data_IF_538588397924
#
_entry.id   IF_538588397924
#
_cell.length_a   1.000
_cell.length_b   1.000
_cell.length_c   1.000
_cell.angle_alpha   90.00
_cell.angle_beta   90.00
_cell.angle_gamma   90.00
#
_symmetry.space_group_name_H-M   'P 1'
#
loop_
_entity.id
_entity.type
_entity.pdbx_description
1 polymer ?
#
# COMPACT_ATOMS: atom_id res chain seq x y z
N UNK A 1 6.22 71.38 17.67
CA UNK A 1 6.35 70.85 19.28
C UNK A 1 5.78 69.12 19.35
N UNK A 2 5.96 68.81 18.08
CA UNK A 2 5.18 67.31 18.24
C UNK A 2 6.02 65.78 17.43
N UNK A 3 7.09 66.37 16.54
CA UNK A 3 7.69 65.70 16.56
C UNK A 3 8.87 65.14 17.14
N UNK A 4 9.32 65.25 18.55
CA UNK A 4 10.45 65.10 18.99
C UNK A 4 10.06 63.98 20.18
N UNK A 5 8.66 63.22 20.19
CA UNK A 5 8.00 62.49 21.12
C UNK A 5 8.19 60.56 20.38
N UNK A 6 7.96 60.74 19.34
CA UNK A 6 8.13 59.77 18.38
C UNK A 6 9.78 58.58 18.59
N UNK A 7 10.60 59.15 19.12
CA UNK A 7 12.10 58.77 17.96
C UNK A 7 12.51 57.55 19.42
N UNK A 8 12.09 56.84 19.92
CA UNK A 8 12.04 55.88 21.01
C UNK A 8 11.17 54.70 20.96
N UNK A 9 9.82 55.14 20.29
CA UNK A 9 8.80 53.62 20.84
C UNK A 9 8.75 53.22 19.44
N UNK A 10 8.99 52.82 18.45
CA UNK A 10 9.05 52.10 16.99
C UNK A 10 9.04 50.85 17.88
N UNK A 11 8.96 50.19 19.04
CA UNK A 11 9.01 48.44 19.07
C UNK A 11 7.72 48.37 19.78
N UNK A 12 6.99 49.32 20.64
CA UNK A 12 5.52 49.23 20.92
C UNK A 12 5.03 49.15 20.04
N UNK A 13 5.13 50.01 18.81
CA UNK A 13 4.05 50.49 18.14
C UNK A 13 3.98 48.81 16.97
N UNK A 14 4.77 48.63 17.08
CA UNK A 14 5.41 46.97 16.43
C UNK A 14 4.44 46.36 17.01
N UNK A 15 4.58 45.42 18.52
CA UNK A 15 3.97 45.13 19.60
C UNK A 15 2.32 45.43 19.54
N UNK A 16 1.92 46.62 19.46
CA UNK A 16 0.30 46.77 18.95
C UNK A 16 -0.07 46.25 18.16
N UNK A 17 0.68 46.53 17.12
CA UNK A 17 0.64 46.25 15.52
C UNK A 17 0.12 44.91 15.31
N UNK A 18 1.01 44.03 15.84
CA UNK A 18 0.94 42.43 16.15
C UNK A 18 -0.32 41.99 16.71
N UNK A 19 -0.63 42.50 18.24
CA UNK A 19 -2.12 42.18 18.55
C UNK A 19 -2.90 42.72 18.10
N UNK A 20 -3.34 43.46 17.44
CA UNK A 20 -4.47 43.83 16.73
C UNK A 20 -4.87 42.69 15.56
N UNK A 21 -3.65 42.59 14.51
CA UNK A 21 -3.88 41.91 14.07
C UNK A 21 -4.02 40.60 14.04
N UNK A 22 -3.40 39.80 15.13
CA UNK A 22 -3.78 38.71 16.03
C UNK A 22 -5.50 38.60 15.91
N UNK A 23 -5.99 40.10 16.54
CA UNK A 23 -7.08 40.33 17.28
C UNK A 23 -8.20 39.86 15.60
N UNK A 24 -8.16 40.63 14.59
CA UNK A 24 -8.35 40.25 13.40
C UNK A 24 -8.60 39.17 12.63
N UNK A 25 -7.53 38.27 12.96
CA UNK A 25 -7.68 36.90 12.66
C UNK A 25 -8.43 36.21 13.18
N UNK A 26 -8.11 35.83 14.78
CA UNK A 26 -8.79 35.52 15.64
C UNK A 26 -11.00 35.61 15.14
N UNK A 27 -11.24 37.02 15.14
CA UNK A 27 -12.60 38.03 14.25
C UNK A 27 -12.97 36.74 12.55
N UNK A 28 -12.08 37.17 12.23
CA UNK A 28 -12.31 36.36 10.57
C UNK A 28 -12.30 35.15 10.74
N UNK A 29 -11.51 34.21 11.41
CA UNK A 29 -11.20 32.97 11.76
C UNK A 29 -13.12 32.19 12.43
N UNK A 30 -13.39 33.17 13.59
CA UNK A 30 -14.46 32.61 14.27
C UNK A 30 -15.78 32.88 13.15
N UNK A 31 -15.71 34.25 12.39
CA UNK A 31 -16.90 34.15 10.81
C UNK A 31 -16.66 33.22 10.22
N UNK A 32 -15.59 32.59 9.77
CA UNK A 32 -15.73 31.76 8.62
C UNK A 32 -16.15 30.27 9.68
N UNK A 33 -15.91 30.11 10.88
CA UNK A 33 -16.88 29.08 11.69
C UNK A 33 -18.44 29.00 11.76
N UNK A 34 -18.43 30.28 11.37
CA UNK A 34 -20.53 30.78 11.65
C UNK A 34 -20.70 30.42 10.25
N UNK A 35 -19.98 30.84 9.38
CA UNK A 35 -20.70 30.73 7.97
C UNK A 35 -20.22 29.39 7.37
N UNK A 36 -21.04 28.30 7.52
CA UNK A 36 -20.77 27.08 7.30
C UNK A 36 -21.75 27.24 6.08
N UNK A 37 -21.74 26.88 4.98
CA UNK A 37 -22.30 26.77 3.73
C UNK A 37 -23.74 25.69 3.54
N UNK A 38 -24.47 26.34 3.94
CA UNK A 38 -26.22 25.83 3.99
C UNK A 38 -26.52 26.28 2.19
N UNK A 39 -26.24 25.34 1.31
CA UNK A 39 -26.96 25.12 0.17
C UNK A 39 -27.69 24.69 -0.11
N UNK A 40 -28.84 25.10 -0.44
CA UNK A 40 -30.09 24.65 -1.47
C UNK A 40 -31.28 24.78 -0.71
N UNK A 41 -32.26 25.72 -0.77
CA UNK A 41 -33.44 25.77 -1.11
C UNK A 41 -34.12 26.62 -2.30
N UNK A 42 -34.98 25.41 -3.04
CA UNK A 42 -35.72 26.02 -4.40
C UNK A 42 -37.23 26.58 -3.52
N UNK A 43 -38.17 27.09 -3.81
CA UNK A 43 -39.11 27.84 -3.52
C UNK A 43 -40.59 26.93 -3.21
N UNK A 44 -42.01 27.68 -2.99
CA UNK A 44 -42.84 27.48 -2.36
C UNK A 44 -43.65 26.77 -1.67
N UNK A 45 -44.37 27.61 -0.95
CA UNK A 45 -46.01 27.83 -0.73
C UNK A 45 -46.78 26.95 -0.37
N UNK A 46 -48.03 27.22 0.38
CA UNK A 46 -49.08 27.20 1.74
C UNK A 46 -48.97 25.80 2.40
N UNK A 47 -49.44 26.24 3.54
CA UNK A 47 -50.69 26.72 4.39
C UNK A 47 -51.41 25.89 4.94
N UNK A 48 -51.88 26.16 6.03
CA UNK A 48 -52.86 25.50 6.93
C UNK A 48 -52.60 24.18 7.57
N UNK A 49 -53.20 24.00 9.00
CA UNK A 49 -54.01 24.81 10.38
C UNK A 49 -54.36 23.75 10.85
N UNK A 50 -54.54 24.08 12.29
CA UNK A 50 -55.21 22.87 13.35
C UNK A 50 -54.52 22.02 14.02
N UNK A 51 -53.73 22.76 15.45
CA UNK A 51 -54.84 22.98 16.57
C UNK A 51 -55.29 22.01 17.31
N UNK A 52 -55.19 21.73 18.42
CA UNK A 52 -56.13 22.19 20.17
C UNK A 52 -55.62 20.26 21.37
N UNK A 53 -55.26 21.03 21.92
CA UNK A 53 -55.36 20.37 23.33
C UNK A 53 -54.61 18.95 24.36
N UNK A 54 -54.49 19.90 25.61
CA UNK A 54 -53.52 19.44 26.56
C UNK A 54 -54.99 18.77 27.49
N UNK A 55 -54.67 17.64 28.08
CA UNK A 55 -54.80 17.33 29.74
C UNK A 55 -54.50 15.58 30.38
N UNK A 56 -53.50 16.06 30.78
CA UNK A 56 -53.28 15.92 32.21
C UNK A 56 -54.41 15.10 32.98
N UNK A 57 -53.84 14.11 34.07
CA UNK A 57 -52.46 14.29 34.84
C UNK A 57 -52.42 13.04 35.37
N UNK A 58 -51.76 11.85 35.94
CA UNK A 58 -50.17 12.55 36.96
C UNK A 58 -49.15 11.16 37.10
N UNK A 59 -48.44 11.39 38.14
CA UNK A 59 -47.54 10.95 38.66
C UNK A 59 -46.38 9.92 38.32
N UNK A 60 -45.04 10.38 38.10
CA UNK A 60 -43.76 10.80 38.94
C UNK A 60 -42.95 10.13 38.24
N UNK A 61 -41.71 10.61 38.17
CA UNK A 61 -40.40 10.49 38.08
C UNK A 61 -39.01 9.86 37.06
N UNK A 62 -39.15 11.03 36.54
CA UNK A 62 -37.17 11.14 35.32
C UNK A 62 -37.18 10.73 34.60
N UNK A 63 -36.78 11.42 33.60
CA UNK A 63 -36.61 11.62 32.09
C UNK A 63 -35.61 9.97 31.66
N UNK A 64 -35.82 9.15 30.44
CA UNK A 64 -35.27 8.45 29.99
C UNK A 64 -34.21 9.07 29.57
N UNK A 65 -33.08 8.71 30.26
CA UNK A 65 -31.75 8.85 30.47
C UNK A 65 -31.21 7.62 29.06
N UNK A 66 -31.67 7.88 27.64
CA UNK A 66 -30.97 7.53 26.41
C UNK A 66 -29.45 7.60 26.58
N UNK A 67 -28.76 6.67 27.16
CA UNK A 67 -27.01 6.87 27.24
C UNK A 67 -26.73 6.60 25.95
N UNK A 68 -26.52 7.31 25.20
CA UNK A 68 -24.86 7.23 24.31
C UNK A 68 -23.82 6.44 25.09
N UNK A 69 -23.75 5.40 24.00
CA UNK A 69 -22.31 4.06 24.97
C UNK A 69 -21.24 5.59 25.29
N UNK A 70 -20.86 4.65 26.04
CA UNK A 70 -19.57 5.56 26.92
C UNK A 70 -18.37 6.32 26.15
N UNK A 71 -18.45 7.16 25.68
CA UNK A 71 -16.66 7.70 24.94
C UNK A 71 -15.82 7.43 26.47
N UNK A 72 -15.21 6.47 26.66
CA UNK A 72 -14.08 6.32 27.67
C UNK A 72 -13.27 7.75 27.60
N UNK A 73 -13.47 8.72 28.01
CA UNK A 73 -12.25 9.44 28.15
C UNK A 73 -10.95 9.18 28.70
N UNK A 74 -9.81 8.19 28.48
CA UNK A 74 -9.16 8.64 29.31
C UNK A 74 -7.79 10.00 28.96
N UNK A 75 -8.02 10.96 29.42
CA UNK A 75 -7.35 12.19 29.02
C UNK A 75 -5.94 11.71 29.61
N UNK A 76 -4.94 11.56 28.73
CA UNK A 76 -3.46 11.92 29.11
C UNK A 76 -3.01 12.84 27.96
N UNK A 77 -2.92 14.08 27.82
CA UNK A 77 -1.87 15.04 27.05
C UNK A 77 -1.65 15.10 25.49
N UNK A 78 -2.45 15.44 24.71
CA UNK A 78 -1.71 16.85 23.98
C UNK A 78 -1.60 15.12 22.69
N UNK A 79 -1.93 15.08 22.09
CA UNK A 79 -2.00 14.25 20.33
C UNK A 79 -3.08 13.50 19.94
N UNK A 80 -4.22 13.46 19.06
CA UNK A 80 -4.40 12.81 17.47
C UNK A 80 -5.84 11.79 18.80
N UNK A 81 -7.11 12.05 18.62
CA UNK A 81 -7.82 11.18 18.89
C UNK A 81 -7.67 9.90 17.37
N UNK A 82 -7.45 8.52 17.61
CA UNK A 82 -7.52 7.46 17.22
C UNK A 82 -9.35 7.30 17.43
N UNK A 83 -9.95 7.58 16.52
CA UNK A 83 -11.21 7.02 16.50
C UNK A 83 -11.30 5.29 16.08
N UNK A 84 -10.97 4.11 16.20
CA UNK A 84 -10.74 2.72 16.13
C UNK A 84 -12.53 3.07 15.62
N UNK A 85 -12.99 2.49 14.29
CA UNK A 85 -14.37 2.09 14.23
C UNK A 85 -13.97 0.51 14.39
N UNK A 86 -14.31 -0.41 15.27
CA UNK A 86 -14.51 -1.61 15.35
C UNK A 86 -15.22 -1.77 14.35
N UNK A 87 -15.00 -2.69 13.28
CA UNK A 87 -15.92 -3.06 12.29
C UNK A 87 -16.90 -4.17 12.99
N UNK A 88 -18.21 -3.71 13.66
CA UNK A 88 -19.31 -5.03 13.85
C UNK A 88 -19.73 -5.40 13.28
N UNK A 89 -19.82 -6.93 13.48
CA UNK A 89 -20.93 -7.44 12.76
C UNK A 89 -22.19 -7.46 12.88
N UNK A 90 -23.34 -7.45 11.69
CA UNK A 90 -24.15 -7.60 11.81
C UNK A 90 -25.58 -8.42 11.30
N UNK A 91 -24.39 -9.29 10.83
CA UNK A 91 -25.33 -11.08 10.01
C UNK A 91 -24.30 -11.69 10.05
N UNK A 92 -25.11 -13.33 10.48
CA UNK A 92 -24.66 -14.23 10.32
C UNK A 92 -25.45 -15.19 9.54
N UNK A 93 -23.91 -15.77 8.62
CA UNK A 93 -25.01 -16.80 7.56
C UNK A 93 -24.91 -18.06 7.92
N UNK A 94 -25.48 -19.26 7.94
CA UNK A 94 -24.71 -20.95 8.39
C UNK A 94 -25.77 -21.43 7.51
N UNK A 95 -25.29 -22.08 6.46
CA UNK A 95 -25.54 -22.75 4.82
C UNK A 95 -27.26 -22.60 4.57
N UNK A 96 -27.10 -21.36 4.12
CA UNK A 96 -27.73 -20.18 3.28
C UNK A 96 -29.08 -19.94 4.41
N UNK A 97 -29.37 -20.02 5.50
CA UNK A 97 -29.65 -19.18 6.75
C UNK A 97 -28.89 -18.07 7.15
N UNK A 98 -29.46 -16.94 7.36
CA UNK A 98 -29.26 -15.70 7.63
C UNK A 98 -29.79 -15.24 9.19
N UNK A 99 -29.08 -14.75 10.46
CA UNK A 99 -29.28 -14.11 11.38
C UNK A 99 -29.19 -12.89 11.53
N UNK A 100 -29.83 -11.70 12.23
CA UNK A 100 -29.36 -10.68 12.15
C UNK A 100 -28.53 -10.64 13.59
N UNK A 101 -27.28 -9.90 13.95
CA UNK A 101 -26.41 -10.23 15.02
C UNK A 101 -26.78 -8.66 16.12
N UNK A 102 -26.63 -9.36 17.36
CA UNK A 102 -26.71 -8.12 17.99
C UNK A 102 -25.49 -8.23 19.09
N UNK A 103 -24.65 -6.95 18.68
CA UNK A 103 -23.83 -7.04 19.99
C UNK A 103 -24.13 -7.16 21.44
N UNK A 104 -23.37 -7.72 22.04
CA UNK A 104 -23.65 -8.35 23.34
C UNK A 104 -22.20 -8.43 24.50
N UNK A 105 -22.32 -7.68 25.55
CA UNK A 105 -21.18 -7.61 26.56
C UNK A 105 -21.56 -8.64 27.61
N UNK A 106 -20.57 -9.78 28.10
CA UNK A 106 -20.24 -11.19 28.71
C UNK A 106 -19.96 -10.43 29.94
N UNK A 107 -21.64 -10.98 31.14
CA UNK A 107 -21.22 -10.16 31.89
C UNK A 107 -19.82 -11.13 33.42
N UNK A 108 -18.92 -10.55 33.35
CA UNK A 108 -17.82 -11.01 34.42
C UNK A 108 -18.23 -12.39 35.71
N UNK A 109 -18.20 -13.67 35.68
CA UNK A 109 -18.59 -14.25 36.57
C UNK A 109 -20.35 -15.12 36.32
N UNK A 110 -20.66 -14.78 35.51
CA UNK A 110 -22.18 -15.59 35.16
C UNK A 110 -22.06 -16.49 33.87
N UNK A 111 -22.66 -17.41 33.80
CA UNK A 111 -23.21 -18.14 32.82
C UNK A 111 -23.42 -17.54 31.53
N UNK A 112 -23.01 -17.30 30.81
CA UNK A 112 -23.70 -16.38 29.08
C UNK A 112 -24.59 -17.11 28.14
N UNK A 113 -25.68 -16.85 28.92
CA UNK A 113 -27.11 -17.07 28.60
C UNK A 113 -27.87 -15.87 28.17
N UNK A 114 -27.78 -15.28 27.13
CA UNK A 114 -28.47 -14.15 26.80
C UNK A 114 -29.74 -14.33 26.17
N UNK A 115 -30.57 -13.41 26.47
CA UNK A 115 -32.41 -13.77 25.64
C UNK A 115 -32.49 -13.34 24.55
N UNK A 116 -32.25 -14.38 23.99
CA UNK A 116 -32.60 -14.10 22.05
C UNK A 116 -33.92 -14.02 22.08
N UNK A 117 -34.44 -12.86 21.49
CA UNK A 117 -36.20 -12.61 20.78
C UNK A 117 -36.07 -13.11 19.21
N UNK A 118 -37.00 -13.95 18.93
CA UNK A 118 -37.04 -14.42 18.07
C UNK A 118 -36.02 -15.18 17.35
N UNK A 119 -36.85 -16.00 16.40
CA UNK A 119 -35.90 -16.98 15.86
C UNK A 119 -34.62 -16.89 14.67
N UNK A 120 -34.62 -15.89 14.08
CA UNK A 120 -33.64 -15.26 13.12
C UNK A 120 -32.70 -14.50 13.76
N UNK A 121 -32.34 -14.84 15.09
CA UNK A 121 -31.75 -13.05 15.95
C UNK A 121 -30.19 -14.26 16.49
N UNK A 122 -29.14 -13.90 16.36
CA UNK A 122 -28.06 -14.21 17.01
C UNK A 122 -27.69 -13.12 17.97
N UNK A 123 -26.56 -13.14 18.94
CA UNK A 123 -25.95 -12.75 20.25
C UNK A 123 -24.34 -12.24 19.79
N UNK A 124 -23.55 -11.64 19.07
CA UNK A 124 -22.36 -11.76 19.31
C UNK A 124 -21.73 -11.29 20.18
N UNK A 125 -20.96 -12.08 20.50
CA UNK A 125 -19.93 -11.21 22.26
C UNK A 125 -19.31 -10.39 21.77
N UNK A 126 -19.68 -9.27 22.43
CA UNK A 126 -18.85 -7.79 21.96
C UNK A 126 -17.21 -7.83 22.51
N UNK A 127 -16.26 -6.99 21.13
CA UNK A 127 -15.08 -7.31 22.00
C UNK A 127 -14.31 -8.85 20.75
N UNK A 128 -15.04 -9.61 20.50
CA UNK A 128 -14.03 -10.77 19.92
C UNK A 128 -13.96 -10.71 18.46
N UNK A 129 -12.97 -10.10 18.36
CA UNK A 129 -12.22 -9.78 16.90
C UNK A 129 -10.99 -10.74 15.92
N UNK A 130 -10.70 -11.32 16.71
CA UNK A 130 -9.87 -12.79 16.13
C UNK A 130 -10.84 -13.95 16.23
N UNK A 131 -11.64 -14.51 17.23
CA UNK A 131 -12.42 -15.26 17.04
C UNK A 131 -14.04 -14.92 17.07
N UNK A 132 -14.68 -14.71 16.13
CA UNK A 132 -16.37 -14.52 16.44
C UNK A 132 -17.18 -15.24 17.42
N UNK A 133 -17.38 -15.12 18.51
CA UNK A 133 -18.47 -16.16 19.44
C UNK A 133 -19.31 -15.25 19.51
N UNK A 134 -20.46 -15.93 18.54
CA UNK A 134 -21.98 -16.06 18.12
C UNK A 134 -22.57 -16.88 18.73
N UNK A 135 -23.70 -16.10 19.46
CA UNK A 135 -24.96 -17.50 20.20
C UNK A 135 -25.89 -17.63 19.59
N UNK A 136 -26.72 -18.69 19.51
CA UNK A 136 -27.98 -19.30 18.52
C UNK A 136 -28.91 -19.66 19.35
N UNK A 137 -29.85 -19.29 19.30
CA UNK A 137 -31.42 -19.83 20.23
C UNK A 137 -31.53 -21.68 19.97
N UNK A 138 -31.45 -22.29 20.91
CA UNK A 138 -31.92 -23.74 20.93
C UNK A 138 -33.12 -23.92 20.11
N UNK A 139 -33.55 -24.02 19.05
CA UNK A 139 -34.76 -24.13 18.51
C UNK A 139 -33.87 -25.94 18.01
N UNK A 140 -35.43 -26.36 17.56
CA UNK A 140 -35.44 -27.64 16.65
C UNK A 140 -34.76 -27.51 15.00
N UNK A 141 -34.82 -26.33 14.74
CA UNK A 141 -34.16 -25.89 13.58
C UNK A 141 -32.59 -25.63 13.46
N UNK A 142 -32.22 -24.67 14.62
CA UNK A 142 -30.84 -24.22 14.51
C UNK A 142 -30.08 -24.92 15.48
N UNK A 143 -30.54 -26.19 16.13
CA UNK A 143 -30.09 -27.84 15.91
C UNK A 143 -29.87 -28.37 15.00
N UNK A 144 -30.88 -28.69 14.47
CA UNK A 144 -30.73 -29.47 12.99
C UNK A 144 -29.94 -28.79 11.85
N UNK A 145 -29.48 -27.43 12.62
CA UNK A 145 -28.71 -26.87 11.03
C UNK A 145 -27.37 -26.92 11.50
N UNK A 146 -26.83 -26.47 12.87
CA UNK A 146 -25.77 -27.07 13.00
C UNK A 146 -25.22 -28.34 13.11
N UNK A 147 -26.13 -29.46 13.71
CA UNK A 147 -25.86 -30.57 13.80
C UNK A 147 -25.45 -31.24 11.88
N UNK A 148 -26.02 -30.80 10.98
CA UNK A 148 -26.12 -30.82 9.50
C UNK A 148 -24.81 -30.38 8.82
N UNK A 149 -23.88 -29.23 9.15
CA UNK A 149 -22.51 -28.79 9.28
C UNK A 149 -21.59 -30.28 9.54
N UNK A 150 -20.69 -29.87 8.59
CA UNK A 150 -19.57 -30.48 7.60
C UNK A 150 -18.87 -30.41 6.90
N UNK A 151 -17.72 -30.92 6.96
CA UNK A 151 -16.45 -30.02 6.21
C UNK A 151 -16.35 -29.52 5.04
N UNK A 152 -16.34 -28.54 4.68
CA UNK A 152 -16.41 -27.96 3.36
C UNK A 152 -17.97 -26.76 3.58
N UNK A 153 -18.68 -26.41 4.39
CA UNK A 153 -19.36 -25.94 4.53
C UNK A 153 -19.18 -24.69 4.91
N UNK A 154 -19.69 -23.56 4.34
CA UNK A 154 -19.32 -22.21 5.19
C UNK A 154 -20.43 -21.72 5.83
N UNK A 155 -19.99 -20.85 6.52
CA UNK A 155 -20.30 -19.54 7.52
C UNK A 155 -20.14 -18.34 6.59
N UNK A 156 -20.50 -17.63 7.18
CA UNK A 156 -20.50 -15.91 6.85
C UNK A 156 -20.42 -15.18 7.77
N UNK A 157 -20.18 -13.76 7.95
CA UNK A 157 -20.12 -12.65 8.95
C UNK A 157 -20.03 -11.87 8.26
N UNK A 158 -21.08 -11.06 8.08
CA UNK A 158 -21.27 -9.31 7.23
C UNK A 158 -21.32 -8.29 8.53
N UNK A 159 -20.30 -7.33 8.56
CA UNK A 159 -19.74 -6.35 9.41
C UNK A 159 -20.81 -4.97 8.83
N UNK A 160 -21.10 -4.29 9.78
CA UNK A 160 -21.90 -3.19 9.38
C UNK A 160 -21.23 -2.18 8.01
N UNK A 161 -19.77 -2.49 7.81
CA UNK A 161 -19.36 -1.64 7.13
C UNK A 161 -18.82 -2.15 5.63
N UNK A 162 -20.01 -3.48 5.16
CA UNK A 162 -20.07 -4.16 4.81
C UNK A 162 -18.92 -5.19 4.14
N UNK A 163 -18.01 -5.35 4.75
CA UNK A 163 -16.90 -6.18 4.69
C UNK A 163 -17.87 -7.93 5.48
N UNK A 164 -17.05 -9.02 4.21
CA UNK A 164 -18.05 -10.41 4.76
C UNK A 164 -16.32 -11.19 4.57
N UNK A 165 -16.68 -11.78 6.16
CA UNK A 165 -15.64 -12.84 6.49
C UNK A 165 -16.14 -14.28 5.91
N UNK A 166 -14.95 -15.55 5.64
CA UNK A 166 -16.09 -16.55 5.18
C UNK A 166 -15.77 -17.68 6.38
N UNK A 167 -15.59 -18.50 6.83
CA UNK A 167 -15.16 -19.55 7.62
C UNK A 167 -15.55 -20.69 7.13
N UNK A 168 -14.82 -21.66 7.27
CA UNK A 168 -15.46 -23.33 6.58
C UNK A 168 -15.17 -24.26 8.45
N UNK A 169 -16.18 -25.00 8.04
CA UNK A 169 -16.80 -25.86 9.68
C UNK A 169 -15.61 -26.46 9.92
N UNK A 170 -15.35 -26.65 10.87
CA UNK A 170 -13.87 -27.19 11.15
C UNK A 170 -14.01 -28.60 12.56
N UNK A 171 -14.53 -28.25 13.10
CA UNK A 171 -15.32 -29.40 14.19
C UNK A 171 -16.53 -28.98 14.98
N UNK A 172 -17.09 -30.01 15.55
CA UNK A 172 -18.19 -29.65 16.67
C UNK A 172 -18.30 -30.08 17.77
N UNK A 173 -18.48 -29.63 18.68
CA UNK A 173 -17.70 -30.54 20.48
C UNK A 173 -19.40 -29.95 21.37
N UNK A 174 -19.77 -30.70 22.35
CA UNK A 174 -20.40 -30.66 23.27
C UNK A 174 -19.39 -30.46 24.62
N UNK A 175 -19.53 -28.78 25.30
CA UNK A 175 -18.64 -28.24 26.05
C UNK A 175 -19.83 -28.34 27.25
N UNK A 176 -18.68 -28.45 28.55
CA UNK A 176 -20.04 -27.70 29.56
C UNK A 176 -20.05 -25.99 29.49
N UNK A 177 -21.36 -25.05 29.82
CA UNK A 177 -21.85 -23.94 29.63
C UNK A 177 -21.17 -23.02 30.28
N UNK A 178 -20.45 -23.39 31.02
CA UNK A 178 -19.18 -22.25 31.97
C UNK A 178 -17.93 -22.65 31.07
N UNK A 179 -17.91 -23.38 30.02
CA UNK A 179 -16.49 -23.43 29.73
C UNK A 179 -15.50 -22.00 28.75
N UNK A 180 -14.53 -21.90 29.61
CA UNK A 180 -13.93 -20.24 28.60
C UNK A 180 -13.21 -20.48 27.86
N UNK A 181 -13.39 -21.38 27.32
CA UNK A 181 -12.44 -21.85 25.95
C UNK A 181 -13.09 -21.68 24.56
N UNK A 182 -14.46 -21.46 24.75
CA UNK A 182 -15.71 -20.84 23.29
C UNK A 182 -14.83 -19.12 23.40
N UNK A 183 -14.32 -18.93 24.20
CA UNK A 183 -13.94 -17.00 24.21
C UNK A 183 -12.27 -17.38 23.67
N UNK A 184 -11.79 -18.09 23.52
CA UNK A 184 -10.55 -18.21 23.51
C UNK A 184 -10.29 -17.02 22.10
N UNK A 185 -9.39 -16.09 21.87
CA UNK A 185 -9.34 -15.26 20.83
C UNK A 185 -7.86 -15.34 20.24
N UNK A 186 -7.47 -16.77 20.23
CA UNK A 186 -5.56 -16.89 20.28
C UNK A 186 -5.53 -17.34 18.43
N UNK A 187 -6.80 -17.97 17.69
CA UNK A 187 -6.85 -18.55 16.61
C UNK A 187 -7.74 -18.09 15.91
N UNK A 188 -7.65 -17.71 14.90
CA UNK A 188 -8.50 -16.86 13.61
C UNK A 188 -10.01 -17.60 13.73
N UNK A 189 -10.92 -17.52 13.80
CA UNK A 189 -12.01 -18.48 13.37
C UNK A 189 -13.02 -17.62 13.78
N UNK A 190 -14.60 -18.46 13.98
CA UNK A 190 -15.89 -18.44 14.42
C UNK A 190 -16.14 -19.23 15.55
N UNK A 191 -16.66 -19.31 16.55
CA UNK A 191 -17.20 -20.24 17.70
C UNK A 191 -18.60 -19.80 17.43
N UNK A 192 -19.99 -20.71 17.23
CA UNK A 192 -21.31 -21.17 17.03
C UNK A 192 -21.58 -21.58 18.46
N UNK A 193 -22.31 -21.39 19.29
CA UNK A 193 -22.69 -21.53 20.50
C UNK A 193 -24.34 -21.87 20.28
N UNK A 194 -24.93 -22.69 20.67
CA UNK A 194 -26.38 -22.88 21.02
C UNK A 194 -26.52 -22.80 22.47
N UNK A 195 -27.36 -21.57 22.54
CA UNK A 195 -27.68 -20.75 23.88
C UNK A 195 -29.56 -21.26 24.18
N UNK A 196 -29.97 -21.51 25.27
CA UNK A 196 -31.15 -22.36 25.94
C UNK A 196 -31.30 -23.45 26.15
N UNK A 197 -30.10 -24.15 25.88
CA UNK A 197 -30.51 -25.76 26.05
C UNK A 197 -30.65 -26.02 27.42
N UNK A 198 -31.72 -26.96 27.71
CA UNK A 198 -31.52 -27.32 29.43
C UNK A 198 -30.59 -28.28 29.68
N UNK A 199 -29.49 -27.70 30.71
CA UNK A 199 -28.63 -28.34 30.83
C UNK A 199 -27.31 -27.64 31.58
N UNK A 200 -26.19 -28.02 31.76
CA UNK A 200 -24.44 -28.37 31.96
C UNK A 200 -23.80 -28.06 30.60
N UNK A 201 -24.34 -28.32 29.90
CA UNK A 201 -23.78 -28.77 28.17
C UNK A 201 -24.05 -28.08 27.04
N UNK A 202 -23.51 -27.64 26.07
CA UNK A 202 -24.02 -26.57 24.89
C UNK A 202 -23.57 -27.22 24.18
N UNK A 203 -24.10 -26.89 22.70
CA UNK A 203 -23.45 -28.11 21.67
C UNK A 203 -22.54 -26.33 21.12
N UNK A 204 -21.46 -26.66 20.55
CA UNK A 204 -20.31 -25.45 19.65
C UNK A 204 -19.91 -26.13 18.70
N UNK A 205 -20.08 -25.23 17.33
CA UNK A 205 -19.38 -25.53 16.53
C UNK A 205 -18.30 -24.36 16.14
N UNK A 206 -17.16 -24.78 15.94
CA UNK A 206 -15.86 -24.35 15.68
C UNK A 206 -15.48 -24.07 13.97
N UNK A 207 -15.89 -22.83 13.72
CA UNK A 207 -15.20 -22.52 12.01
C UNK A 207 -14.28 -21.93 12.31
N UNK A 208 -13.50 -22.26 10.99
CA UNK A 208 -11.22 -22.23 10.48
C UNK A 208 -12.33 -20.85 9.75
N UNK A 209 -11.33 -19.68 9.63
CA UNK A 209 -11.43 -18.40 9.19
C UNK A 209 -10.87 -18.68 7.94
N UNK A 210 -11.73 -18.71 6.60
CA UNK A 210 -11.33 -19.41 5.69
C UNK A 210 -10.41 -17.70 4.51
N UNK A 211 -9.46 -17.67 4.53
CA UNK A 211 -9.10 -16.57 3.92
C UNK A 211 -9.53 -16.77 2.74
N UNK A 212 -10.37 -15.50 2.37
CA UNK A 212 -10.85 -15.95 0.69
C UNK A 212 -10.17 -15.53 -0.11
N UNK A 213 -9.72 -17.27 -0.60
CA UNK A 213 -9.94 -17.34 -2.26
C UNK A 213 -10.97 -16.46 -2.98
N UNK A 214 -10.12 -15.34 -3.24
CA UNK A 214 -11.01 -13.76 -3.67
C UNK A 214 -11.46 -14.13 -5.47
N UNK A 215 -12.71 -14.32 -4.98
CA UNK A 215 -13.14 -14.25 -6.41
C UNK A 215 -13.93 -12.79 -6.58
N UNK A 216 -13.43 -12.14 -6.13
CA UNK A 216 -13.21 -10.61 -6.39
C UNK A 216 -12.13 -9.92 -6.43
N UNK A 217 -12.45 -9.77 -7.64
CA UNK A 217 -11.01 -9.16 -8.57
C UNK A 217 -10.38 -8.00 -7.85
N UNK A 218 -9.69 -8.73 -6.31
CA UNK A 218 -8.58 -7.55 -5.80
C UNK A 218 -7.56 -8.63 -4.99
N UNK A 219 -7.05 -9.27 -5.94
CA UNK A 219 -5.71 -10.22 -5.51
C UNK A 219 -5.07 -9.25 -5.00
N UNK A 220 -4.35 -9.06 -4.11
CA UNK A 220 -2.51 -8.94 -3.70
C UNK A 220 -2.41 -9.93 -4.92
N UNK A 221 -2.24 -9.35 -6.10
CA UNK A 221 -1.80 -9.93 -7.45
C UNK A 221 -0.55 -10.24 -6.97
N UNK A 222 0.40 -11.05 -6.89
CA UNK A 222 1.72 -10.89 -6.88
C UNK A 222 1.96 -11.93 -8.15
N UNK A 223 2.83 -10.63 -9.20
CA UNK A 223 2.82 -10.91 -10.61
C UNK A 223 4.34 -10.46 -10.53
N UNK A 224 5.14 -11.19 -11.89
CA UNK A 224 6.26 -10.69 -11.93
C UNK A 224 6.75 -9.52 -13.02
N UNK A 225 7.94 -9.46 -13.22
CA UNK A 225 8.56 -8.42 -13.73
C UNK A 225 7.82 -8.73 -15.16
N UNK A 226 7.20 -7.33 -15.63
CA UNK A 226 6.84 -7.50 -17.08
C UNK A 226 5.00 -7.64 -17.67
N UNK A 227 4.48 -8.44 -16.24
CA UNK A 227 2.89 -8.52 -16.04
C UNK A 227 2.52 -7.38 -15.52
N UNK A 228 0.84 -7.45 -16.08
CA UNK A 228 0.18 -5.97 -15.58
C UNK A 228 -0.99 -6.69 -14.60
N UNK A 229 -0.77 -6.00 -13.67
CA UNK A 229 -1.58 -6.12 -12.29
C UNK A 229 -2.41 -4.73 -12.32
N UNK A 230 -3.98 -5.75 -11.53
CA UNK A 230 -5.19 -4.19 -11.55
C UNK A 230 -4.80 -3.79 -9.59
N UNK A 231 -4.31 -2.94 -9.78
CA UNK A 231 -4.88 -1.86 -8.39
C UNK A 231 -6.16 -1.10 -8.49
N UNK A 232 -7.16 -1.09 -7.47
CA UNK A 232 -8.78 -0.78 -8.22
C UNK A 232 -8.49 0.01 -9.75
N UNK A 233 -8.82 1.38 -9.59
CA UNK A 233 -9.04 1.79 -11.39
C UNK A 233 -7.82 2.11 -11.75
N UNK A 234 -6.53 1.20 -11.52
CA UNK A 234 -5.52 1.31 -12.44
C UNK A 234 -4.99 0.14 -12.48
N UNK A 235 -4.21 -0.10 -13.69
CA UNK A 235 -3.44 -0.92 -14.29
C UNK A 235 -2.40 -0.66 -14.12
N UNK A 236 -1.40 -1.68 -13.47
CA UNK A 236 0.03 -1.07 -13.17
C UNK A 236 1.20 -2.59 -13.43
N UNK A 237 2.06 -2.15 -14.45
CA UNK A 237 3.05 -3.20 -14.95
C UNK A 237 4.52 -2.29 -14.89
N UNK A 238 5.05 -3.56 -14.29
CA UNK A 238 6.52 -3.10 -14.41
C UNK A 238 7.29 -3.34 -15.05
N UNK A 239 8.20 -2.45 -15.56
CA UNK A 239 8.71 -2.46 -17.07
C UNK A 239 10.20 -2.77 -17.28
N UNK A 240 10.83 -2.53 -16.10
CA UNK A 240 12.33 -2.99 -15.46
C UNK A 240 12.97 -2.32 -14.20
N UNK A 241 13.64 -2.73 -14.19
CA UNK A 241 15.07 -2.80 -12.86
C UNK A 241 16.22 -2.02 -12.96
N UNK A 242 16.90 -1.40 -12.44
CA UNK A 242 18.15 -0.33 -12.59
C UNK A 242 18.90 -0.87 -11.23
N UNK A 243 20.02 -1.43 -11.08
CA UNK A 243 20.96 -1.02 -9.99
C UNK A 243 21.91 -0.74 -10.19
N UNK A 244 22.23 0.84 -9.22
CA UNK A 244 23.14 1.99 -8.98
C UNK A 244 23.99 1.61 -8.42
N UNK A 245 25.08 0.70 -8.08
CA UNK A 245 25.92 0.68 -7.07
C UNK A 245 27.22 1.60 -6.66
N UNK A 246 27.63 2.59 -7.61
CA UNK A 246 28.30 3.47 -7.78
C UNK A 246 28.31 4.82 -8.19
N UNK A 247 26.99 5.24 -8.27
CA UNK A 247 26.38 6.40 -7.92
C UNK A 247 27.20 7.62 -7.08
N UNK A 248 27.91 8.60 -7.97
CA UNK A 248 28.09 9.44 -6.38
C UNK A 248 27.55 10.28 -5.81
N UNK A 249 25.98 10.31 -6.29
CA UNK A 249 25.38 10.87 -5.38
C UNK A 249 24.38 10.42 -4.30
N UNK A 250 25.21 8.53 -4.38
CA UNK A 250 25.04 7.91 -3.14
C UNK A 250 25.82 7.69 -2.09
N UNK A 251 24.97 7.77 -0.38
CA UNK A 251 26.20 7.75 0.98
C UNK A 251 26.96 6.33 0.53
N UNK A 252 27.81 6.88 1.19
CA UNK A 252 28.92 5.76 1.37
C UNK A 252 28.02 4.25 1.87
N UNK A 253 28.10 2.84 1.82
CA UNK A 253 27.19 1.96 2.00
C UNK A 253 26.14 2.20 1.73
N UNK A 254 25.40 2.60 0.63
CA UNK A 254 23.92 2.73 0.22
C UNK A 254 24.22 2.34 -1.71
N UNK A 255 23.60 2.17 -2.18
CA UNK A 255 23.19 1.91 -3.53
C UNK A 255 21.76 2.36 -3.78
N UNK A 256 21.73 2.86 -5.14
CA UNK A 256 20.38 3.26 -5.84
C UNK A 256 19.49 1.81 -6.44
N UNK A 257 18.76 1.74 -6.05
CA UNK A 257 17.64 1.01 -6.51
C UNK A 257 16.27 1.20 -7.59
N UNK A 258 16.43 1.74 -8.98
CA UNK A 258 15.15 2.32 -9.81
C UNK A 258 13.73 0.76 -10.18
N UNK A 259 12.93 1.12 -10.27
CA UNK A 259 11.49 0.48 -10.90
C UNK A 259 11.17 1.44 -11.86
N UNK A 260 11.08 1.07 -13.33
CA UNK A 260 10.49 1.62 -14.21
C UNK A 260 9.23 1.21 -14.51
N UNK A 261 7.79 1.70 -14.32
CA UNK A 261 6.65 1.12 -14.23
C UNK A 261 6.06 2.15 -14.93
N UNK A 262 4.35 1.38 -15.64
CA UNK A 262 3.36 2.20 -16.67
C UNK A 262 2.30 1.54 -15.50
N UNK A 263 1.47 3.09 -15.37
CA UNK A 263 0.38 3.15 -15.11
C UNK A 263 -0.75 3.58 -15.79
N UNK A 264 -2.02 2.65 -16.26
CA UNK A 264 -3.00 2.96 -16.84
C UNK A 264 -4.40 3.05 -16.13
N UNK A 265 -5.05 4.48 -16.60
CA UNK A 265 -6.60 4.29 -15.34
C UNK A 265 -7.29 3.63 -16.32
N UNK A 266 -8.25 2.50 -15.80
CA UNK A 266 -9.03 1.95 -16.60
C UNK A 266 -10.60 1.90 -15.96
N UNK A 267 -10.67 3.06 -14.79
CA UNK A 267 -11.77 3.72 -14.49
C UNK A 267 -12.18 4.80 -15.36
N UNK A 268 -13.59 5.12 -14.92
CA UNK A 268 -14.38 6.52 -15.50
C UNK A 268 -13.58 7.31 -14.47
N UNK A 269 -13.09 7.50 -13.44
CA UNK A 269 -12.69 9.06 -12.96
C UNK A 269 -11.22 9.09 -12.69
N UNK A 270 -10.72 10.47 -12.82
CA UNK A 270 -9.45 10.98 -12.34
C UNK A 270 -9.13 10.33 -11.07
N UNK A 271 -7.66 9.33 -11.46
CA UNK A 271 -6.91 9.04 -10.18
C UNK A 271 -6.23 10.08 -9.42
N UNK A 272 -6.02 9.96 -8.39
CA UNK A 272 -5.21 11.33 -7.75
C UNK A 272 -3.53 10.05 -7.31
N UNK A 273 -2.34 10.41 -8.34
CA UNK A 273 -1.56 9.64 -8.03
C UNK A 273 -0.70 10.05 -6.82
N UNK A 274 -1.14 10.80 -6.32
CA UNK A 274 -0.25 11.29 -4.73
C UNK A 274 -1.23 10.21 -3.75
N UNK A 275 -1.85 9.59 -3.89
CA UNK A 275 -2.46 8.57 -3.21
C UNK A 275 -1.97 7.37 -3.29
N UNK A 276 -1.17 7.04 -4.46
CA UNK A 276 -0.12 6.00 -4.82
C UNK A 276 1.05 5.95 -3.43
N UNK A 277 1.21 4.69 -2.64
CA UNK A 277 2.30 4.65 -2.05
C UNK A 277 2.88 3.34 -2.13
N UNK A 278 3.76 3.64 -2.16
CA UNK A 278 5.03 2.60 -3.15
C UNK A 278 6.04 2.15 -2.21
N UNK A 279 6.60 1.30 -1.85
CA UNK A 279 7.30 0.43 -0.97
C UNK A 279 8.52 -0.41 -1.93
N UNK A 280 9.55 -0.99 -1.23
CA UNK A 280 10.23 -1.88 -1.96
C UNK A 280 10.64 -2.66 -0.26
N UNK A 281 10.55 -4.25 -0.77
CA UNK A 281 10.70 -5.36 0.29
C UNK A 281 11.41 -6.51 0.05
N UNK A 282 12.50 -6.56 0.90
CA UNK A 282 13.49 -7.45 0.99
C UNK A 282 13.14 -8.82 1.28
N UNK A 283 13.90 -9.80 1.14
CA UNK A 283 13.83 -10.95 1.64
C UNK A 283 13.19 -11.64 3.31
N UNK A 284 13.87 -10.76 4.02
CA UNK A 284 13.90 -10.05 5.73
C UNK A 284 12.61 -9.80 5.98
N UNK A 285 11.89 -8.82 5.02
CA UNK A 285 10.57 -8.06 5.43
C UNK A 285 11.02 -6.63 5.54
N UNK A 286 12.38 -6.38 5.52
CA UNK A 286 12.67 -4.53 5.71
C UNK A 286 12.45 -3.91 3.96
N UNK A 287 11.59 -3.20 4.57
CA UNK A 287 11.44 -1.87 3.84
C UNK A 287 11.85 -0.74 3.63
N UNK A 288 11.93 -0.39 1.84
CA UNK A 288 12.75 0.52 1.74
C UNK A 288 11.75 1.41 1.32
N UNK A 289 11.64 2.50 1.79
CA UNK A 289 10.57 3.90 1.27
C UNK A 289 11.40 4.40 -0.06
N UNK A 290 10.28 5.07 -0.96
CA UNK A 290 10.61 6.02 -1.44
C UNK A 290 12.09 7.00 -1.82
N UNK A 291 12.56 6.75 -2.46
CA UNK A 291 13.62 8.27 -2.17
C UNK A 291 13.63 8.80 -3.57
N UNK A 292 13.12 10.00 -3.41
CA UNK A 292 12.91 11.04 -4.47
C UNK A 292 14.66 11.50 -5.15
N UNK A 293 15.23 11.48 -4.84
CA UNK A 293 16.88 11.62 -5.22
C UNK A 293 17.50 10.60 -6.24
N UNK A 294 17.01 9.47 -5.67
CA UNK A 294 17.25 8.22 -6.64
C UNK A 294 16.59 8.17 -7.37
N UNK A 295 15.01 8.51 -7.44
CA UNK A 295 13.72 8.08 -8.93
C UNK A 295 14.90 9.29 -9.74
N UNK A 296 15.44 10.46 -9.37
CA UNK A 296 15.90 10.97 -10.56
C UNK A 296 16.80 10.78 -11.87
N UNK A 297 17.09 9.64 -11.14
CA UNK A 297 18.35 8.41 -11.93
C UNK A 297 17.30 7.97 -13.37
N UNK A 298 16.48 7.84 -13.06
CA UNK A 298 15.02 6.93 -13.84
C UNK A 298 15.23 7.26 -15.45
N UNK A 299 14.77 6.33 -15.90
CA UNK A 299 14.23 6.49 -17.41
C UNK A 299 13.32 7.00 -17.67
N UNK A 300 12.31 7.71 -16.58
CA UNK A 300 10.62 7.96 -16.77
C UNK A 300 11.12 9.23 -15.58
N UNK A 301 9.72 10.39 -15.41
CA UNK A 301 9.87 11.22 -14.40
C UNK A 301 9.05 10.28 -13.63
N UNK A 302 8.97 11.20 -12.05
CA UNK A 302 8.13 10.68 -11.29
C UNK A 302 6.49 10.89 -11.30
N UNK A 303 5.58 9.80 -11.30
CA UNK A 303 4.13 9.44 -11.44
C UNK A 303 3.84 10.43 -10.45
N UNK A 304 3.38 12.00 -10.91
CA UNK A 304 2.77 13.02 -10.06
C UNK A 304 1.60 13.48 -10.56
N UNK A 305 0.43 14.21 -9.80
CA UNK A 305 -0.64 15.00 -10.06
C UNK A 305 -1.82 13.67 -10.30
N UNK A 306 -2.26 13.54 -11.50
CA UNK A 306 -3.76 13.25 -11.72
C UNK A 306 -3.79 12.69 -13.37
N UNK A 307 -4.66 11.14 -12.74
CA UNK A 307 -4.12 10.55 -14.46
C UNK A 307 -5.91 10.28 -14.40
N UNK A 308 -6.19 10.82 -16.07
CA UNK A 308 -7.66 10.65 -16.48
C UNK A 308 -8.25 9.49 -16.72
N UNK A 309 -8.87 9.81 -17.05
CA UNK A 309 -9.60 8.25 -17.81
C UNK A 309 -9.03 7.26 -18.98
N UNK A 310 -8.89 6.09 -18.85
CA UNK A 310 -8.19 5.55 -20.35
C UNK A 310 -6.66 5.72 -20.44
N UNK A 311 -6.17 7.26 -19.70
CA UNK A 311 -4.83 7.69 -19.76
C UNK A 311 -4.14 6.83 -19.14
N UNK A 312 -2.76 6.86 -19.97
CA UNK A 312 -1.02 5.92 -19.45
C UNK A 312 -0.03 7.32 -18.98
N UNK A 313 0.19 6.84 -18.16
CA UNK A 313 1.33 7.10 -17.59
C UNK A 313 3.06 5.85 -17.32
N UNK A 314 4.45 6.42 -17.98
CA UNK A 314 5.25 5.77 -17.71
C UNK A 314 6.30 6.63 -16.70
N UNK A 315 6.53 5.74 -15.22
CA UNK A 315 7.44 6.30 -14.63
C UNK A 315 8.41 5.62 -14.04
N UNK A 316 9.57 6.54 -13.31
CA UNK A 316 10.04 5.67 -12.23
C UNK A 316 10.33 6.08 -11.10
N UNK A 317 10.42 5.49 -10.04
CA UNK A 317 10.57 4.72 -8.46
C UNK A 317 11.85 4.90 -8.10
N UNK A 318 12.72 5.23 -7.52
CA UNK A 318 14.04 5.04 -6.67
C UNK A 318 14.01 4.62 -5.75
N UNK A 319 14.66 3.99 -5.16
CA UNK A 319 15.30 3.69 -3.86
C UNK A 319 16.59 3.47 -3.25
N UNK A 320 16.30 3.61 -1.87
CA UNK A 320 18.19 3.54 -1.32
C UNK A 320 18.23 2.50 -0.52
N UNK A 321 18.99 1.06 -1.43
CA UNK A 321 19.38 0.44 -0.45
C UNK A 321 20.43 -0.22 0.13
N UNK A 322 20.89 -0.97 1.43
CA UNK A 322 22.41 -1.10 1.96
C UNK A 322 23.04 -1.71 0.41
N UNK A 323 24.43 -1.39 0.00
CA UNK A 323 25.28 -1.69 -1.03
C UNK A 323 25.33 -3.39 -0.40
N UNK A 324 25.64 -3.34 0.23
CA UNK A 324 26.12 -5.42 1.16
C UNK A 324 24.73 -5.91 1.21
N UNK A 325 23.54 -5.48 0.60
CA UNK A 325 22.38 -6.17 0.38
C UNK A 325 22.30 -7.57 -0.19
N UNK A 326 22.11 -8.86 0.03
CA UNK A 326 22.19 -10.03 -0.43
C UNK A 326 20.71 -10.48 -0.50
N UNK A 327 20.37 -10.58 -1.98
CA UNK A 327 18.98 -11.37 -1.69
C UNK A 327 18.54 -11.68 -3.08
N UNK A 328 18.34 -12.47 -3.68
CA UNK A 328 17.75 -13.19 -4.85
C UNK A 328 16.81 -12.69 -5.52
N UNK A 329 15.94 -11.95 -4.71
CA UNK A 329 14.73 -11.08 -4.93
C UNK A 329 14.25 -9.84 -4.50
N UNK A 330 13.63 -9.03 -4.66
CA UNK A 330 12.69 -7.72 -3.82
C UNK A 330 11.76 -7.89 -4.84
N UNK A 331 10.69 -7.24 -3.58
CA UNK A 331 9.35 -7.36 -3.47
C UNK A 331 8.61 -6.08 -3.86
N UNK A 332 7.95 -5.21 -4.70
CA UNK A 332 7.47 -3.62 -5.27
C UNK A 332 6.17 -4.27 -4.66
N UNK A 333 5.88 -3.11 -3.80
CA UNK A 333 4.62 -2.88 -3.55
C UNK A 333 3.99 -1.63 -3.75
N UNK A 334 3.05 -1.37 -4.53
CA UNK A 334 1.67 -0.87 -4.95
C UNK A 334 0.54 -0.56 -4.29
N UNK A 335 0.16 0.05 -3.24
CA UNK A 335 -1.53 0.23 -2.64
C UNK A 335 -1.83 1.93 -2.95
N UNK A 336 -3.23 1.84 -3.52
CA UNK A 336 -3.42 2.92 -3.50
C UNK A 336 -4.77 3.60 -2.30
N UNK A 337 -4.09 4.50 -1.43
CA UNK A 337 -5.01 5.64 -0.72
C UNK A 337 -4.88 4.52 0.41
N UNK A 338 -6.08 4.30 1.55
CA UNK A 338 -6.32 2.97 2.59
C UNK A 338 -7.03 2.25 1.97
N UNK A 339 -6.99 1.99 0.63
CA UNK A 339 -7.45 0.60 0.56
C UNK A 339 -6.55 -0.48 1.06
N UNK A 340 -7.52 -1.59 0.93
CA UNK A 340 -6.48 -3.12 1.67
C UNK A 340 -6.29 -3.89 -0.04
N UNK A 341 -6.43 -3.09 -1.17
CA UNK A 341 -5.66 -3.77 -2.40
C UNK A 341 -4.41 -3.02 -2.68
N UNK A 342 -3.65 -4.43 -2.47
CA UNK A 342 -2.21 -4.11 -2.95
C UNK A 342 -1.52 -4.87 -4.01
N UNK A 343 -1.02 -4.01 -4.82
CA UNK A 343 0.02 -5.19 -6.13
C UNK A 343 1.11 -5.57 -5.65
N UNK A 344 2.07 -6.50 -5.70
CA UNK A 344 2.96 -6.71 -4.85
C UNK A 344 3.96 -7.93 -6.54
N UNK A 345 5.10 -7.09 -7.05
CA UNK A 345 5.67 -7.75 -8.03
C UNK A 345 6.81 -8.22 -7.69
N UNK A 346 7.59 -9.26 -7.94
CA UNK A 346 8.37 -10.05 -7.43
C UNK A 346 9.39 -9.21 -8.71
N UNK A 347 10.41 -8.52 -8.43
CA UNK A 347 11.95 -8.50 -8.79
C UNK A 347 12.74 -8.81 -8.29
N UNK A 348 13.13 -9.65 -9.79
CA UNK A 348 14.74 -10.64 -9.88
C UNK A 348 16.06 -9.42 -9.06
N UNK A 349 16.58 -9.55 -8.18
CA UNK A 349 17.37 -9.04 -7.76
C UNK A 349 18.84 -9.71 -8.10
N UNK A 350 19.93 -9.17 -8.34
CA UNK A 350 21.46 -9.03 -8.44
C UNK A 350 21.59 -7.69 -8.13
N UNK A 351 22.92 -7.84 -7.58
CA UNK A 351 23.67 -6.49 -7.22
C UNK A 351 24.33 -6.60 -8.96
N UNK A 352 24.70 -5.26 -9.55
CA UNK A 352 25.02 -5.29 -10.72
C UNK A 352 26.60 -6.24 -11.30
N UNK A 353 27.10 -6.44 -10.14
CA UNK A 353 28.24 -7.84 -10.31
C UNK A 353 27.53 -9.11 -10.93
N UNK A 354 26.40 -9.45 -10.20
CA UNK A 354 25.92 -10.43 -10.55
C UNK A 354 24.61 -10.59 -11.44
N UNK A 355 24.05 -9.30 -11.57
CA UNK A 355 23.08 -8.88 -12.49
C UNK A 355 23.47 -8.66 -14.07
N UNK A 356 24.75 -8.50 -14.16
CA UNK A 356 25.43 -8.78 -15.46
C UNK A 356 26.01 -9.87 -15.47
N UNK A 357 25.80 -11.45 -15.30
CA UNK A 357 26.55 -11.98 -16.22
C UNK A 357 27.26 -11.30 -17.54
N UNK A 358 27.28 -10.41 -17.81
CA UNK A 358 27.45 -9.88 -19.04
C UNK A 358 29.03 -10.04 -19.40
N UNK A 359 29.20 -10.59 -20.27
CA UNK A 359 30.78 -11.24 -20.69
C UNK A 359 30.87 -10.22 -21.87
N UNK A 360 31.71 -9.06 -21.86
CA UNK A 360 32.30 -8.24 -22.64
C UNK A 360 33.52 -8.78 -23.16
N UNK A 361 33.98 -9.00 -24.70
CA UNK A 361 35.14 -9.76 -25.32
C UNK A 361 35.09 -8.74 -26.34
N UNK A 362 36.69 -7.86 -26.40
CA UNK A 362 36.98 -7.53 -27.23
C UNK A 362 37.57 -8.30 -28.18
N UNK A 363 37.35 -8.32 -29.43
CA UNK A 363 37.77 -9.33 -30.45
C UNK A 363 39.20 -8.13 -31.21
N UNK A 364 39.10 -7.54 -31.88
CA UNK A 364 39.91 -6.60 -32.15
C UNK A 364 39.87 -5.36 -32.09
N UNK A 365 41.11 -4.69 -31.74
CA UNK A 365 41.22 -3.01 -31.97
C UNK A 365 42.47 -2.37 -33.38
N UNK A 366 41.89 -1.79 -34.20
CA UNK A 366 42.54 -1.15 -34.71
C UNK A 366 42.42 0.11 -35.55
N UNK A 367 44.09 0.60 -35.65
CA UNK A 367 44.30 2.08 -35.81
C UNK A 367 43.62 2.32 -37.38
N UNK A 368 42.99 3.66 -37.18
CA UNK A 368 42.85 3.48 -38.67
C UNK A 368 43.74 4.37 -39.81
N UNK A 369 44.26 3.86 -40.76
CA UNK A 369 45.23 4.25 -41.82
C UNK A 369 45.86 5.76 -41.21
N UNK A 370 44.81 6.52 -41.46
CA UNK A 370 45.11 8.10 -41.55
C UNK A 370 45.45 8.67 -39.77
N UNK A 371 45.77 7.78 -39.12
CA UNK A 371 45.89 7.59 -37.68
C UNK A 371 45.28 8.67 -36.86
N UNK A 372 44.16 8.93 -36.91
CA UNK A 372 42.81 9.71 -35.89
C UNK A 372 41.93 8.99 -35.68
N UNK A 373 41.43 7.86 -36.44
CA UNK A 373 40.39 6.99 -35.15
C UNK A 373 40.73 5.49 -34.67
N UNK A 374 40.30 5.27 -33.54
CA UNK A 374 40.57 3.84 -33.25
C UNK A 374 39.31 3.18 -33.29
N UNK A 375 39.40 1.72 -34.13
CA UNK A 375 38.12 1.30 -34.59
C UNK A 375 38.16 -0.19 -33.41
N UNK A 376 37.56 -0.77 -32.63
CA UNK A 376 37.39 -1.65 -31.29
C UNK A 376 36.08 -2.98 -31.98
N UNK A 377 36.05 -3.97 -32.35
CA UNK A 377 35.07 -4.86 -32.48
C UNK A 377 35.38 -5.60 -31.53
N UNK A 378 34.06 -5.79 -31.59
CA UNK A 378 33.98 -7.06 -29.85
C UNK A 378 32.38 -7.95 -30.04
N UNK A 379 32.18 -8.40 -29.21
CA UNK A 379 30.64 -8.63 -28.52
C UNK A 379 30.10 -8.24 -27.43
N UNK A 380 29.16 -8.26 -27.04
CA UNK A 380 28.69 -8.66 -25.45
C UNK A 380 27.50 -9.71 -25.40
N UNK A 381 27.92 -10.50 -24.50
CA UNK A 381 27.30 -11.82 -23.91
C UNK A 381 26.11 -11.93 -22.81
N UNK A 382 24.96 -11.97 -22.67
CA UNK A 382 24.08 -11.68 -21.82
C UNK A 382 23.89 -13.09 -20.83
N UNK A 383 24.68 -13.61 -20.13
CA UNK A 383 24.56 -14.91 -19.46
C UNK A 383 23.36 -14.84 -18.05
N UNK A 384 22.90 -13.53 -17.75
CA UNK A 384 21.99 -13.34 -16.77
C UNK A 384 20.63 -13.67 -17.88
N UNK A 385 19.64 -13.84 -16.61
CA UNK A 385 18.31 -14.14 -16.79
C UNK A 385 17.18 -13.30 -17.08
N UNK A 386 17.84 -11.90 -16.91
CA UNK A 386 16.89 -10.64 -17.33
C UNK A 386 17.95 -10.06 -18.87
N UNK A 387 17.28 -9.04 -19.54
CA UNK A 387 17.23 -8.63 -20.59
C UNK A 387 18.33 -7.27 -20.07
N UNK A 388 19.22 -6.97 -20.70
CA UNK A 388 20.39 -6.62 -20.56
C UNK A 388 20.36 -4.87 -21.93
N UNK A 389 20.57 -4.06 -20.83
CA UNK A 389 20.43 -2.77 -22.06
C UNK A 389 21.72 -2.01 -21.95
N UNK A 390 22.24 -2.24 -22.97
CA UNK A 390 23.48 -1.27 -22.91
C UNK A 390 23.34 -0.12 -23.59
N UNK A 391 23.77 1.21 -23.08
CA UNK A 391 23.22 2.28 -23.60
C UNK A 391 24.72 3.04 -23.77
N UNK A 392 24.95 4.46 -24.67
CA UNK A 392 25.74 5.30 -24.90
C UNK A 392 26.99 5.25 -23.62
N UNK A 393 26.23 5.88 -22.33
CA UNK A 393 26.90 6.13 -21.09
C UNK A 393 27.42 5.67 -20.37
N UNK A 394 27.33 4.28 -20.41
CA UNK A 394 27.75 3.32 -20.01
C UNK A 394 29.36 2.25 -20.78
N UNK A 395 29.89 3.27 -21.84
CA UNK A 395 30.52 3.13 -22.81
C UNK A 395 31.81 3.93 -23.03
N UNK A 396 33.02 4.15 -22.58
CA UNK A 396 33.91 5.26 -22.90
C UNK A 396 35.20 4.65 -23.00
N UNK A 397 36.01 5.28 -23.79
CA UNK A 397 37.79 5.09 -24.23
C UNK A 397 38.28 6.25 -23.11
N UNK A 398 38.98 5.83 -22.25
CA UNK A 398 40.02 7.06 -21.62
C UNK A 398 41.47 6.44 -21.35
N UNK A 399 42.43 7.58 -21.71
CA UNK A 399 43.79 7.26 -21.21
C UNK A 399 44.43 8.51 -20.58
N UNK A 400 44.80 8.24 -19.17
CA UNK A 400 45.32 9.39 -18.31
C UNK A 400 44.46 10.22 -17.80
N UNK A 401 43.50 9.81 -17.68
CA UNK A 401 41.81 10.80 -16.99
C UNK A 401 41.25 11.26 -18.40
N UNK A 402 41.98 11.41 -19.60
CA UNK A 402 41.04 12.00 -20.60
C UNK A 402 40.00 10.87 -21.29
N UNK A 403 38.78 11.52 -21.66
CA UNK A 403 37.85 10.81 -22.13
C UNK A 403 37.82 10.98 -23.60
N UNK A 404 37.91 10.12 -24.38
CA UNK A 404 37.68 10.17 -25.95
C UNK A 404 36.49 10.39 -26.70
N UNK A 405 36.51 10.82 -27.70
CA UNK A 405 34.75 10.93 -28.24
C UNK A 405 35.14 9.59 -28.95
N UNK A 406 33.40 9.18 -29.30
CA UNK A 406 33.00 8.05 -29.79
C UNK A 406 32.32 9.00 -31.53
N UNK A 407 32.69 8.30 -32.33
CA UNK A 407 32.34 8.74 -34.05
C UNK A 407 32.10 8.11 -34.08
N UNK A 408 31.42 6.83 -33.79
CA UNK A 408 30.46 5.92 -34.68
C UNK A 408 30.53 4.55 -33.69
N UNK A 409 28.79 4.09 -33.55
CA UNK A 409 28.87 2.92 -33.07
C UNK A 409 27.83 2.06 -33.91
N UNK A 410 27.97 0.50 -34.19
CA UNK A 410 27.54 -0.50 -34.59
C UNK A 410 27.35 -1.58 -34.16
N UNK A 411 25.60 -2.06 -33.75
CA UNK A 411 24.77 -1.89 -33.71
C UNK A 411 24.72 0.09 -33.07
N UNK A 412 23.90 0.98 -33.15
CA UNK A 412 23.44 2.22 -32.36
C UNK A 412 23.13 1.54 -31.10
N UNK A 413 23.88 2.09 -30.41
CA UNK A 413 22.90 2.43 -28.87
C UNK A 413 21.34 2.46 -28.70
N UNK A 414 20.43 1.94 -27.82
CA UNK A 414 20.97 1.20 -26.96
C UNK A 414 21.12 0.00 -27.68
N UNK A 415 21.81 -0.86 -26.78
CA UNK A 415 21.87 -2.52 -27.26
C UNK A 415 20.74 -2.99 -26.37
N UNK A 416 20.42 -4.05 -27.41
CA UNK A 416 18.99 -4.56 -26.06
C UNK A 416 19.68 -6.30 -26.75
N UNK A 417 20.25 -6.75 -25.10
CA UNK A 417 21.06 -8.17 -25.23
C UNK A 417 19.86 -9.36 -24.34
N UNK A 418 18.92 -10.16 -25.07
CA UNK A 418 18.24 -10.85 -24.01
C UNK A 418 18.89 -11.71 -23.46
N UNK A 419 18.44 -12.41 -22.47
CA UNK A 419 18.64 -13.46 -21.43
C UNK A 419 19.59 -14.79 -22.57
N UNK A 420 21.31 -15.07 -22.24
CA UNK A 420 21.32 -16.18 -23.10
C UNK A 420 22.00 -15.41 -24.22
N UNK A 421 21.92 -14.16 -25.12
CA UNK A 421 22.16 -13.65 -26.41
C UNK A 421 23.29 -12.73 -26.46
N UNK A 422 23.87 -13.07 -27.87
CA UNK A 422 25.00 -12.56 -28.32
C UNK A 422 24.70 -11.53 -29.36
N UNK A 423 25.27 -10.31 -28.68
CA UNK A 423 25.58 -9.64 -29.91
C UNK A 423 26.87 -8.84 -30.26
N UNK A 424 27.14 -8.51 -30.82
CA UNK A 424 28.54 -8.14 -31.82
C UNK A 424 28.60 -6.49 -31.91
N UNK A 425 29.63 -5.96 -31.53
CA UNK A 425 29.34 -4.72 -31.68
C UNK A 425 31.08 -3.96 -32.41
N UNK A 426 30.90 -3.45 -33.13
CA UNK A 426 31.83 -2.22 -33.69
C UNK A 426 31.82 -0.62 -32.95
N UNK A 427 32.71 -0.34 -32.54
CA UNK A 427 32.97 0.92 -31.58
C UNK A 427 34.14 1.90 -32.61
N UNK A 428 33.82 3.30 -32.65
CA UNK A 428 35.05 4.01 -33.56
C UNK A 428 35.19 5.10 -32.90
N UNK A 429 36.35 5.22 -32.06
CA UNK A 429 36.71 6.61 -31.34
C UNK A 429 37.93 7.35 -32.11
N UNK A 430 37.76 8.51 -31.52
CA UNK A 430 39.17 9.39 -31.49
C UNK A 430 40.31 8.64 -30.95
N UNK A 431 41.06 8.73 -31.62
CA UNK A 431 42.44 7.67 -31.51
C UNK A 431 43.59 8.60 -30.31
N UNK A 432 43.39 7.59 -29.59
CA UNK A 432 44.22 7.90 -27.88
C UNK A 432 45.73 8.64 -28.07
N UNK A 433 46.17 9.53 -27.59
CA UNK A 433 47.37 10.10 -28.08
C UNK A 433 48.41 9.40 -27.26
N UNK A 434 48.12 8.67 -26.43
CA UNK A 434 48.85 8.03 -25.40
C UNK A 434 49.45 6.68 -26.40
N UNK A 435 50.01 5.84 -25.92
CA UNK A 435 50.27 4.47 -26.18
C UNK A 435 49.85 3.37 -25.37
N UNK A 436 48.67 3.58 -24.34
CA UNK A 436 47.74 2.90 -23.50
C UNK A 436 46.81 4.13 -23.35
N UNK A 437 45.58 2.69 -23.35
CA UNK A 437 44.22 3.38 -23.22
C UNK A 437 43.22 2.15 -22.24
N UNK A 438 42.43 2.86 -21.41
CA UNK A 438 41.51 2.08 -21.16
C UNK A 438 39.85 1.98 -21.56
N UNK A 439 39.52 0.91 -22.02
CA UNK A 439 38.11 0.40 -22.83
C UNK A 439 37.44 0.53 -21.02
N UNK A 440 35.85 1.07 -21.38
CA UNK A 440 35.16 0.84 -20.52
C UNK A 440 33.82 0.83 -20.88
N UNK A 441 32.90 -0.76 -20.81
CA UNK A 441 31.96 -1.19 -21.46
C UNK A 441 31.08 -1.81 -19.94
N UNK A 442 29.90 -1.22 -19.66
CA UNK A 442 29.46 -1.98 -18.30
C UNK A 442 30.19 -1.97 -17.42
N UNK A 443 31.12 -0.88 -17.22
CA UNK A 443 32.19 -0.86 -16.33
C UNK A 443 33.14 -2.44 -16.27
N UNK A 444 33.33 -2.90 -17.44
CA UNK A 444 34.59 -3.79 -17.53
C UNK A 444 35.40 -3.00 -18.27
N UNK A 445 37.19 -2.87 -18.02
CA UNK A 445 37.94 -2.21 -18.60
C UNK A 445 38.88 -3.51 -19.40
N UNK A 446 39.30 -2.51 -20.14
CA UNK A 446 40.27 -3.41 -21.26
C UNK A 446 41.16 -2.43 -21.52
N UNK A 447 42.19 -3.15 -21.28
CA UNK A 447 43.62 -2.22 -21.35
C UNK A 447 43.81 -2.40 -22.82
N UNK A 448 44.21 -1.46 -23.57
CA UNK A 448 44.35 -1.29 -24.85
C UNK A 448 46.11 -0.83 -24.94
N UNK A 449 46.87 -1.69 -25.59
CA UNK A 449 48.16 -1.11 -25.87
C UNK A 449 48.60 -0.92 -27.74
N UNK A 450 49.78 -0.58 -27.10
CA UNK A 450 50.30 -0.28 -28.67
C UNK A 450 49.63 0.20 -29.53
N UNK A 451 48.93 1.40 -29.26
CA UNK A 451 48.13 2.12 -29.88
C UNK A 451 48.90 3.15 -30.79
N UNK A 452 50.42 3.04 -30.75
CA UNK A 452 50.91 4.43 -31.59
C UNK A 452 51.75 3.36 -32.77
#
# INVERSE_FOLDING_TARGET
MFDSLLEGRRPIYLAIGITVLGLLLLIAFAVLLLRSPDGNKPDETAEATATVSQEETGENTSPVSTSAPDVVVLGISNSATISVTLSTPMTLGVDGEQFGLRAESVPTGERWQPQLVGTNTAVWVYGTVVNYVVGLADTAETRALMDGLAPGDLISLTTRGGAVSQFTFASRDIVPASSPDVFAQHTPGITLVLLGTEGDNRLVVHGRYVVPETTSSSASSVVELGETAQLDNVQITVLGTTHLANEPSTPPGFAFFLVDYELLNVGRDQVDLSRLRLALIDQFGNQYAVNALAGQFGNHPLATGTLGADQRVEATVGYQIPASLNTPTLRWVAQYGESNGKVEVNLPFSRGEDANAAVVTVLQAEVSLDGTSLTLQGQVTNLGAQRLVVEERVVSLSSAGTVYLMFANNPAFPWVVDAGQTIPFTLTFQRPQEATAVLSILNYPFELNGLR
#
